data_IF_259842177192
#
_entry.id   IF_259842177192
#
_cell.length_a   1.000
_cell.length_b   1.000
_cell.length_c   1.000
_cell.angle_alpha   90.00
_cell.angle_beta   90.00
_cell.angle_gamma   90.00
#
_symmetry.space_group_name_H-M   'P 1'
#
loop_
_entity.id
_entity.type
_entity.pdbx_description
1 polymer ?
#
# COMPACT_ATOMS: atom_id res chain seq x y z
N UNK A 1 -4.02 42.28 -29.50
CA UNK A 1 -3.00 42.45 -30.94
C UNK A 1 -1.41 42.34 -29.78
N UNK A 2 -0.37 41.49 -30.76
CA UNK A 2 1.22 41.11 -30.42
C UNK A 2 1.51 39.63 -30.41
N UNK A 3 1.53 39.16 -31.43
CA UNK A 3 2.27 37.46 -31.42
C UNK A 3 3.61 37.61 -31.08
N UNK A 4 4.37 37.03 -29.96
CA UNK A 4 5.63 36.46 -30.35
C UNK A 4 5.94 35.48 -31.03
N UNK A 5 6.75 35.07 -32.02
CA UNK A 5 7.33 33.84 -32.79
C UNK A 5 8.58 33.91 -32.19
N UNK A 6 8.76 32.84 -31.83
CA UNK A 6 10.18 32.18 -31.61
C UNK A 6 10.57 31.84 -32.36
N UNK A 7 12.16 32.07 -33.00
CA UNK A 7 12.68 31.20 -34.12
C UNK A 7 13.50 30.31 -33.56
N UNK A 8 13.54 29.04 -34.49
CA UNK A 8 14.35 27.82 -34.01
C UNK A 8 15.82 28.66 -34.57
N UNK A 9 16.80 27.99 -33.52
CA UNK A 9 18.25 27.88 -33.94
C UNK A 9 18.42 26.40 -34.45
N UNK A 10 18.62 26.09 -35.57
CA UNK A 10 19.70 24.57 -35.97
C UNK A 10 21.21 24.77 -35.46
N UNK A 11 21.25 24.06 -35.13
CA UNK A 11 23.00 23.72 -34.87
C UNK A 11 23.68 22.88 -35.65
N UNK A 12 24.35 23.42 -36.79
CA UNK A 12 25.30 22.81 -38.11
C UNK A 12 26.36 22.02 -37.24
N UNK A 13 26.35 20.92 -37.28
CA UNK A 13 27.79 20.08 -36.63
C UNK A 13 28.63 20.03 -38.01
N UNK A 14 29.93 20.40 -38.40
CA UNK A 14 30.94 20.47 -39.04
C UNK A 14 31.70 18.83 -39.00
N UNK A 15 31.96 18.72 -39.20
CA UNK A 15 32.61 17.13 -39.17
C UNK A 15 33.99 17.76 -40.09
N UNK A 16 34.95 17.96 -39.04
CA UNK A 16 36.33 17.71 -39.60
C UNK A 16 37.16 16.39 -39.11
N UNK A 17 37.45 16.03 -40.31
CA UNK A 17 38.42 14.80 -40.55
C UNK A 17 40.17 15.59 -40.58
N UNK A 18 40.48 15.14 -39.77
CA UNK A 18 42.08 14.90 -39.00
C UNK A 18 42.57 13.38 -39.43
N UNK A 19 43.36 12.79 -40.39
CA UNK A 19 44.09 11.93 -40.60
C UNK A 19 45.12 11.80 -39.73
N UNK A 20 45.39 11.54 -38.40
CA UNK A 20 46.50 11.08 -37.87
C UNK A 20 47.39 9.72 -37.71
N UNK A 21 47.70 9.51 -38.25
CA UNK A 21 48.88 8.27 -38.30
C UNK A 21 49.12 8.01 -36.99
N UNK A 22 49.03 6.60 -35.92
CA UNK A 22 49.50 6.50 -34.51
C UNK A 22 50.14 4.89 -34.91
N UNK A 23 51.35 4.95 -34.58
CA UNK A 23 51.92 3.94 -34.59
C UNK A 23 51.58 2.89 -33.71
N UNK A 24 51.46 1.66 -34.20
CA UNK A 24 51.54 0.67 -33.73
C UNK A 24 52.42 0.32 -32.27
N UNK A 25 51.83 0.56 -30.86
CA UNK A 25 52.45 0.06 -29.90
C UNK A 25 51.78 -1.18 -29.24
N UNK A 26 52.23 -2.22 -29.25
CA UNK A 26 51.45 -4.00 -28.97
C UNK A 26 50.65 -3.44 -27.21
N UNK A 27 49.59 -3.10 -26.98
CA UNK A 27 49.24 -3.18 -25.20
C UNK A 27 48.63 -4.56 -25.37
N UNK A 28 49.23 -5.11 -24.60
CA UNK A 28 48.17 -6.69 -23.66
C UNK A 28 46.91 -6.01 -23.41
N UNK A 29 45.98 -6.14 -24.03
CA UNK A 29 44.70 -6.05 -23.27
C UNK A 29 44.74 -7.32 -21.88
N UNK A 30 44.35 -6.29 -20.95
CA UNK A 30 44.88 -8.00 -19.86
C UNK A 30 43.16 -7.63 -20.07
N UNK A 31 42.52 -8.91 -20.27
CA UNK A 31 40.99 -9.13 -20.43
C UNK A 31 40.99 -9.57 -18.76
N UNK A 32 39.91 -8.65 -18.24
CA UNK A 32 39.49 -8.90 -16.73
C UNK A 32 38.12 -10.04 -16.94
N UNK A 33 38.89 -10.82 -15.69
CA UNK A 33 37.95 -11.83 -15.23
C UNK A 33 36.70 -12.45 -15.33
N UNK A 34 36.24 -12.82 -16.47
CA UNK A 34 34.66 -12.93 -16.75
C UNK A 34 34.06 -13.57 -15.38
N UNK A 35 33.59 -12.75 -14.18
CA UNK A 35 32.89 -12.93 -13.20
C UNK A 35 32.07 -13.43 -13.94
N UNK A 36 31.46 -14.80 -13.17
CA UNK A 36 30.10 -15.53 -13.82
C UNK A 36 29.11 -14.89 -13.20
N UNK A 37 27.99 -14.10 -14.14
CA UNK A 37 26.53 -13.40 -13.74
C UNK A 37 25.94 -14.59 -12.97
N UNK A 38 26.11 -14.67 -11.87
CA UNK A 38 24.79 -15.24 -11.14
C UNK A 38 23.34 -15.57 -11.84
N UNK A 39 23.13 -16.31 -12.47
CA UNK A 39 21.86 -16.57 -12.94
C UNK A 39 20.80 -15.90 -11.74
N UNK A 40 19.95 -14.75 -11.90
CA UNK A 40 19.19 -13.78 -11.40
C UNK A 40 17.52 -14.51 -11.37
N UNK A 41 17.13 -16.00 -10.39
CA UNK A 41 16.00 -16.17 -10.32
C UNK A 41 14.88 -14.91 -10.24
N UNK A 42 13.77 -15.12 -10.94
CA UNK A 42 12.79 -13.83 -10.97
C UNK A 42 11.99 -14.59 -9.49
N UNK A 43 12.46 -13.39 -8.43
CA UNK A 43 11.31 -13.50 -7.25
C UNK A 43 9.84 -13.70 -7.80
N UNK A 44 9.62 -14.32 -7.57
CA UNK A 44 7.73 -14.40 -7.56
C UNK A 44 7.26 -14.16 -6.34
N UNK A 45 6.42 -12.70 -6.37
CA UNK A 45 5.63 -12.16 -5.73
C UNK A 45 5.11 -12.85 -4.82
N UNK A 46 5.32 -13.09 -3.31
CA UNK A 46 4.47 -13.93 -2.46
C UNK A 46 3.56 -13.13 -2.07
N UNK A 47 2.35 -13.34 -1.42
CA UNK A 47 0.99 -13.19 -1.06
C UNK A 47 2.16 -12.54 0.91
N UNK A 48 1.12 -12.21 1.23
CA UNK A 48 1.83 -11.45 2.95
C UNK A 48 1.16 -12.68 3.70
N UNK A 49 1.60 -13.31 4.86
CA UNK A 49 1.19 -14.10 5.76
C UNK A 49 1.30 -13.44 6.79
N UNK A 50 0.09 -13.62 7.44
CA UNK A 50 0.02 -12.64 9.05
C UNK A 50 -1.53 -12.71 9.41
N UNK A 51 -1.38 -12.54 10.62
CA UNK A 51 -2.55 -12.85 12.16
C UNK A 51 -3.56 -11.95 12.33
N UNK A 52 -2.98 -10.52 12.45
CA UNK A 52 -3.81 -9.28 12.54
C UNK A 52 -4.03 -8.21 10.97
N UNK A 53 -4.48 -8.06 11.41
CA UNK A 53 -5.16 -6.66 10.31
C UNK A 53 -5.31 -5.39 11.18
N UNK A 54 -4.55 -4.23 10.83
CA UNK A 54 -4.50 -3.37 11.62
C UNK A 54 -4.60 -2.38 10.59
N UNK A 55 -5.58 -1.71 10.52
CA UNK A 55 -6.45 -0.13 10.18
C UNK A 55 -5.39 1.03 11.28
N UNK A 56 -4.81 2.03 10.88
CA UNK A 56 -4.13 3.05 11.00
C UNK A 56 -4.56 4.42 10.31
N UNK A 57 -5.27 5.64 11.37
CA UNK A 57 -5.51 6.73 10.58
C UNK A 57 -4.35 7.69 10.46
N UNK A 58 -3.77 8.46 9.86
CA UNK A 58 -2.64 9.14 9.41
C UNK A 58 -2.54 10.51 9.63
N UNK A 59 -3.71 10.64 9.90
CA UNK A 59 -4.07 12.07 11.09
C UNK A 59 -3.97 11.16 11.67
N UNK A 60 -3.74 12.85 13.08
CA UNK A 60 -3.88 12.26 14.32
C UNK A 60 -5.00 13.26 14.81
N UNK A 61 -5.65 14.13 14.32
CA UNK A 61 -7.32 14.84 13.98
C UNK A 61 -8.65 14.15 14.02
N UNK A 62 -8.04 13.07 12.93
CA UNK A 62 -9.33 12.35 12.21
C UNK A 62 -10.03 10.84 13.11
N UNK A 63 -10.68 10.10 13.15
CA UNK A 63 -11.01 9.25 13.39
C UNK A 63 -11.74 8.31 12.64
N UNK A 64 -11.34 6.59 12.44
CA UNK A 64 -11.54 5.89 11.65
C UNK A 64 -13.47 5.81 11.43
N UNK A 65 -14.13 5.65 10.79
CA UNK A 65 -15.17 5.25 10.70
C UNK A 65 -15.62 4.41 9.68
N UNK A 66 -15.74 2.98 9.34
CA UNK A 66 -16.15 1.96 8.39
C UNK A 66 -16.66 1.14 8.96
N UNK A 67 -17.69 0.90 7.56
CA UNK A 67 -18.55 0.32 7.77
C UNK A 67 -18.57 -1.13 8.17
N UNK A 68 -17.43 -1.54 7.16
CA UNK A 68 -17.02 -3.03 7.01
C UNK A 68 -15.31 -3.41 6.68
N UNK A 69 -14.93 -4.72 7.31
CA UNK A 69 -13.82 -5.08 6.45
C UNK A 69 -13.94 -6.45 6.30
N UNK A 70 -13.33 -7.05 5.25
CA UNK A 70 -13.47 -7.82 4.65
C UNK A 70 -11.80 -8.48 4.33
N UNK A 71 -11.44 -9.55 4.79
CA UNK A 71 -9.92 -10.50 4.66
C UNK A 71 -10.37 -11.42 3.60
N UNK A 72 -9.46 -11.79 2.66
CA UNK A 72 -9.66 -12.81 1.72
C UNK A 72 -8.54 -13.22 1.74
N UNK A 73 -8.60 -15.03 1.48
CA UNK A 73 -7.25 -15.50 0.98
C UNK A 73 -7.24 -15.93 -0.31
N UNK A 74 -6.29 -16.66 -0.83
CA UNK A 74 -6.38 -16.83 -2.58
C UNK A 74 -7.20 -17.49 -2.94
N UNK A 75 -7.84 -17.40 -4.03
CA UNK A 75 -9.36 -17.69 -4.25
C UNK A 75 -10.16 -18.49 -3.33
N UNK A 76 -9.80 -17.84 -2.38
CA UNK A 76 -10.85 -17.67 -0.98
C UNK A 76 -12.07 -16.99 -1.40
N UNK A 77 -13.54 -17.32 -1.51
CA UNK A 77 -14.36 -16.43 -0.95
C UNK A 77 -15.08 -16.31 -0.09
N UNK A 78 -14.58 -16.74 0.89
CA UNK A 78 -14.90 -16.57 2.82
C UNK A 78 -14.39 -15.28 3.35
N UNK A 79 -15.07 -14.49 3.81
CA UNK A 79 -14.27 -12.96 4.48
C UNK A 79 -14.06 -13.68 5.67
N UNK A 80 -12.58 -13.86 5.91
CA UNK A 80 -11.84 -14.69 7.64
C UNK A 80 -12.28 -13.42 8.41
N UNK A 81 -12.78 -12.25 8.61
CA UNK A 81 -12.50 -11.50 9.33
C UNK A 81 -14.03 -11.17 10.02
N UNK A 82 -15.11 -11.61 9.81
CA UNK A 82 -16.21 -12.12 9.95
C UNK A 82 -16.47 -12.56 11.40
N UNK A 83 -17.01 -11.87 12.31
CA UNK A 83 -17.18 -12.13 13.73
C UNK A 83 -15.85 -11.93 14.57
N UNK A 84 -14.80 -12.14 14.22
CA UNK A 84 -13.42 -11.64 14.98
C UNK A 84 -13.43 -10.18 15.94
N UNK A 85 -12.40 -10.74 16.63
CA UNK A 85 -12.20 -9.77 17.51
C UNK A 85 -11.68 -8.96 17.07
N UNK A 86 -12.39 -7.48 17.45
CA UNK A 86 -12.11 -5.68 16.59
C UNK A 86 -11.21 -5.38 18.21
N UNK A 87 -10.39 -4.63 18.53
CA UNK A 87 -9.41 -3.79 19.36
C UNK A 87 -9.33 -2.10 19.13
N UNK A 88 -9.32 -1.56 19.65
CA UNK A 88 -8.84 0.19 19.77
C UNK A 88 -8.45 0.17 21.03
N UNK A 89 -7.77 1.64 20.98
CA UNK A 89 -7.48 2.41 22.59
C UNK A 89 -8.51 2.95 23.16
N UNK A 90 -9.73 3.53 21.84
CA UNK A 90 -11.03 4.03 22.22
C UNK A 90 -11.75 3.95 21.23
N UNK A 91 -13.18 3.62 21.42
CA UNK A 91 -14.20 3.82 20.63
C UNK A 91 -15.23 4.79 20.51
N UNK A 92 -15.81 5.18 19.80
CA UNK A 92 -17.50 6.12 19.84
C UNK A 92 -18.55 5.09 20.07
N UNK A 93 -19.63 5.69 21.71
CA UNK A 93 -20.46 4.04 21.63
C UNK A 93 -21.59 4.15 20.65
N UNK A 94 -21.71 5.19 19.74
CA UNK A 94 -22.42 4.63 18.54
C UNK A 94 -21.99 4.29 16.98
N UNK A 95 -20.77 3.53 17.90
CA UNK A 95 -20.24 3.09 16.25
C UNK A 95 -19.42 1.94 16.98
N UNK A 96 -20.18 0.32 17.74
CA UNK A 96 -19.73 -0.44 18.55
C UNK A 96 -18.18 -1.25 17.29
N UNK A 97 -16.69 -1.71 17.80
CA UNK A 97 -16.19 -2.24 17.09
C UNK A 97 -16.33 -3.65 16.38
N UNK A 98 -17.49 -4.53 16.88
CA UNK A 98 -17.69 -5.23 16.23
C UNK A 98 -18.65 -5.57 14.78
N UNK A 99 -19.19 -4.30 14.55
CA UNK A 99 -19.98 -3.44 13.27
C UNK A 99 -18.85 -3.73 12.19
N UNK A 100 -17.41 -3.83 12.74
CA UNK A 100 -16.30 -3.57 11.32
C UNK A 100 -16.50 -4.65 10.50
N UNK A 101 -16.82 -5.76 11.71
CA UNK A 101 -16.61 -7.28 10.93
C UNK A 101 -17.92 -8.35 10.84
N UNK A 102 -18.86 -7.85 11.17
CA UNK A 102 -20.06 -8.28 11.41
C UNK A 102 -20.96 -8.67 10.12
N UNK A 103 -20.49 -8.78 8.65
CA UNK A 103 -21.16 -8.39 8.01
C UNK A 103 -21.89 -7.70 6.96
N UNK A 104 -22.32 -6.16 8.08
CA UNK A 104 -23.67 -5.37 7.76
C UNK A 104 -23.10 -4.13 7.64
N UNK A 105 -22.96 -3.63 6.20
CA UNK A 105 -22.96 -3.00 5.47
C UNK A 105 -23.84 -1.23 5.50
N UNK A 106 -24.85 -1.71 6.60
CA UNK A 106 -25.32 -0.48 6.75
C UNK A 106 -25.06 0.14 8.29
N UNK A 107 -24.19 -0.53 9.03
CA UNK A 107 -23.72 0.21 10.19
C UNK A 107 -22.68 0.65 10.51
N UNK A 108 -21.71 0.66 10.91
CA UNK A 108 -20.42 1.15 11.28
C UNK A 108 -19.60 0.97 12.65
N UNK A 109 -18.11 0.80 12.46
CA UNK A 109 -17.03 0.96 13.79
C UNK A 109 -16.95 2.27 13.83
N UNK A 110 -16.71 2.81 14.97
CA UNK A 110 -16.10 4.44 14.97
C UNK A 110 -15.44 4.41 16.22
N UNK A 111 -13.73 4.92 15.86
CA UNK A 111 -12.62 5.27 17.16
C UNK A 111 -13.59 6.61 17.91
N UNK A 112 -13.03 6.63 18.67
CA UNK A 112 -12.89 8.27 19.65
C UNK A 112 -11.24 8.93 19.04
N UNK A 113 -11.34 10.05 18.96
CA UNK A 113 -10.15 10.92 18.21
C UNK A 113 -9.79 11.23 20.19
N UNK A 114 -9.18 10.27 20.84
CA UNK A 114 -8.28 10.54 21.60
C UNK A 114 -6.65 10.22 22.18
N UNK A 115 -6.51 9.70 20.89
CA UNK A 115 -4.75 9.96 20.82
C UNK A 115 -3.95 10.57 19.64
N UNK A 116 -4.17 12.14 20.18
CA UNK A 116 -3.04 12.69 19.83
C UNK A 116 -1.56 12.37 19.10
N UNK A 117 -1.34 11.27 19.75
CA UNK A 117 0.27 11.09 19.77
C UNK A 117 0.86 9.89 18.38
N UNK A 118 -0.33 8.78 18.17
CA UNK A 118 -0.01 8.04 17.41
C UNK A 118 -1.00 7.87 16.25
N UNK A 119 -2.25 8.91 15.86
CA UNK A 119 -3.53 8.63 15.53
C UNK A 119 -4.19 7.13 15.98
N UNK A 120 -5.39 7.20 15.11
CA UNK A 120 -6.40 6.42 15.64
C UNK A 120 -6.10 5.23 15.07
N UNK A 121 -6.45 4.21 15.58
CA UNK A 121 -6.35 2.63 15.18
C UNK A 121 -7.53 1.16 15.56
N UNK A 122 -7.73 0.67 14.85
CA UNK A 122 -8.25 -0.68 15.14
C UNK A 122 -7.24 -1.66 14.28
N UNK A 123 -7.49 -2.72 15.21
CA UNK A 123 -6.91 -4.18 15.05
C UNK A 123 -7.79 -4.76 14.96
N UNK A 124 -7.81 -5.82 14.15
CA UNK A 124 -8.60 -7.36 13.90
C UNK A 124 -7.83 -8.42 13.78
N UNK A 125 -7.90 -9.59 14.94
CA UNK A 125 -7.25 -10.52 15.18
C UNK A 125 -8.19 -12.04 14.25
N UNK A 126 -7.64 -12.65 13.47
CA UNK A 126 -7.93 -13.56 12.47
C UNK A 126 -7.68 -14.66 13.12
N UNK A 127 -7.32 -14.80 14.21
CA UNK A 127 -7.16 -16.07 15.37
C UNK A 127 -5.80 -16.87 14.92
N UNK A 128 -5.41 -16.51 13.72
CA UNK A 128 -4.15 -17.86 13.11
C UNK A 128 -3.58 -17.10 11.72
N UNK A 129 -2.43 -17.23 11.51
CA UNK A 129 -1.79 -16.53 10.65
C UNK A 129 -2.57 -17.00 9.45
N UNK A 130 -2.87 -16.91 8.45
CA UNK A 130 -3.34 -16.29 7.02
C UNK A 130 -2.41 -15.79 6.02
N UNK A 131 -2.90 -16.29 4.78
CA UNK A 131 -2.15 -15.81 3.49
C UNK A 131 -3.16 -14.98 2.63
N UNK A 132 -2.56 -13.76 3.07
CA UNK A 132 -4.37 -12.40 2.81
C UNK A 132 -3.60 -12.32 1.11
N UNK A 133 -4.82 -12.48 0.26
CA UNK A 133 -4.47 -11.99 -1.44
C UNK A 133 -5.61 -10.55 -1.13
N UNK A 134 -6.55 -10.43 -0.54
CA UNK A 134 -7.31 -9.39 -0.65
C UNK A 134 -8.23 -8.64 0.44
N UNK A 135 -7.77 -7.36 1.12
CA UNK A 135 -8.62 -7.00 2.02
C UNK A 135 -9.51 -5.58 1.12
N UNK A 136 -10.78 -5.92 1.40
CA UNK A 136 -11.54 -4.98 1.34
C UNK A 136 -12.39 -3.86 2.29
N UNK A 137 -12.56 -3.16 1.83
CA UNK A 137 -12.94 -2.04 3.10
C UNK A 137 -14.81 -1.17 2.80
N UNK A 138 -15.36 -1.07 3.46
CA UNK A 138 -16.50 -0.91 2.92
C UNK A 138 -16.77 0.82 3.70
N UNK A 139 -17.06 1.96 2.94
CA UNK A 139 -16.64 2.96 3.17
C UNK A 139 -18.03 3.37 4.72
N UNK A 140 -18.50 4.04 5.18
CA UNK A 140 -19.77 4.46 6.32
C UNK A 140 -20.49 5.60 5.17
N UNK A 141 -21.70 4.70 5.23
CA UNK A 141 -22.54 5.02 4.01
C UNK A 141 -23.87 6.57 4.22
N UNK A 142 -23.63 7.18 5.59
CA UNK A 142 -24.84 7.69 6.15
C UNK A 142 -24.41 9.40 6.20
N UNK A 143 -22.92 8.89 6.40
CA UNK A 143 -22.51 10.49 6.85
C UNK A 143 -20.71 10.69 6.66
N UNK A 144 -20.01 11.26 6.79
CA UNK A 144 -18.42 11.28 6.75
C UNK A 144 -17.82 10.49 6.38
N UNK A 145 -17.91 10.02 5.02
CA UNK A 145 -17.09 9.12 4.52
C UNK A 145 -15.72 9.97 3.78
N UNK A 146 -15.32 11.16 4.08
CA UNK A 146 -14.02 12.04 3.44
C UNK A 146 -13.01 11.29 4.86
N UNK A 147 -13.62 10.65 5.94
CA UNK A 147 -12.61 10.06 6.82
C UNK A 147 -11.79 8.89 6.79
N UNK A 148 -12.26 8.26 5.50
CA UNK A 148 -11.56 7.02 4.98
C UNK A 148 -10.14 7.33 4.71
N UNK A 149 -10.11 8.87 4.00
CA UNK A 149 -8.78 9.12 3.48
C UNK A 149 -7.89 9.86 4.86
N UNK A 150 -6.35 8.83 4.11
CA UNK A 150 -5.31 9.04 5.45
C UNK A 150 -5.21 7.19 5.71
N UNK A 151 -6.39 6.69 5.87
CA UNK A 151 -6.06 5.16 6.52
C UNK A 151 -5.19 4.33 5.29
N UNK A 152 -4.22 3.68 6.43
CA UNK A 152 -3.73 2.43 6.06
C UNK A 152 -3.94 1.02 6.74
N UNK A 153 -3.54 0.26 5.87
CA UNK A 153 -4.09 -1.33 6.32
C UNK A 153 -2.17 -1.58 6.57
N UNK A 154 -2.03 -2.00 7.63
CA UNK A 154 -1.11 -2.76 7.93
C UNK A 154 -1.12 -4.31 8.70
N UNK A 155 -0.88 -5.28 7.90
CA UNK A 155 -0.82 -6.75 8.11
C UNK A 155 0.19 -7.27 8.92
N UNK A 156 0.32 -7.77 10.39
CA UNK A 156 1.41 -8.18 11.23
C UNK A 156 1.64 -9.13 11.30
N UNK A 157 2.42 -9.95 11.78
CA UNK A 157 2.75 -11.02 12.22
C UNK A 157 1.95 -11.48 13.19
N UNK A 158 1.78 -13.44 13.61
CA UNK A 158 1.72 -13.83 14.95
C UNK A 158 1.96 -13.37 16.22
N UNK A 159 3.07 -12.28 16.33
CA UNK A 159 3.51 -11.39 17.73
C UNK A 159 2.55 -10.53 17.35
N UNK A 160 2.14 -10.30 16.76
CA UNK A 160 0.87 -8.60 16.64
C UNK A 160 1.86 -7.36 16.54
N UNK A 161 3.01 -7.62 16.49
CA UNK A 161 3.86 -6.26 15.98
C UNK A 161 4.73 -6.45 15.03
N UNK A 162 4.86 -7.86 14.24
CA UNK A 162 5.93 -7.25 13.19
C UNK A 162 5.10 -7.16 11.85
N UNK A 163 5.79 -5.88 11.39
CA UNK A 163 4.71 -5.71 10.00
C UNK A 163 5.56 -6.93 8.81
N UNK A 164 4.49 -7.54 8.34
CA UNK A 164 5.03 -8.28 7.29
C UNK A 164 4.48 -7.63 5.92
N UNK A 165 3.26 -5.85 6.09
CA UNK A 165 3.17 -5.76 4.81
C UNK A 165 2.27 -4.48 5.26
N UNK A 166 2.68 -3.01 4.91
CA UNK A 166 2.34 -2.04 4.42
C UNK A 166 1.28 -1.84 3.41
N UNK A 167 0.30 -0.52 3.27
CA UNK A 167 -0.18 -0.34 2.28
C UNK A 167 -0.18 1.12 2.13
N UNK A 168 -0.16 1.96 0.91
CA UNK A 168 -0.32 3.47 0.58
C UNK A 168 -1.36 3.85 1.52
N UNK A 169 -1.36 5.03 2.14
CA UNK A 169 -2.75 5.45 2.94
C UNK A 169 -3.56 5.60 1.34
N UNK A 170 -5.18 5.71 2.18
CA UNK A 170 -6.46 6.04 1.51
C UNK A 170 -6.04 7.47 0.52
N UNK A 171 -5.95 7.80 -0.51
CA UNK A 171 -6.31 9.40 -1.05
C UNK A 171 -7.38 9.61 -1.77
N UNK A 172 -8.40 9.10 -2.10
CA UNK A 172 -9.50 9.20 -2.43
C UNK A 172 -10.90 8.91 -1.78
N UNK A 173 -12.08 10.02 -1.76
CA UNK A 173 -13.17 9.10 -0.83
C UNK A 173 -13.74 8.44 -2.31
N UNK A 174 -14.41 7.23 -1.57
CA UNK A 174 -14.78 6.00 -2.27
C UNK A 174 -15.78 5.22 -1.74
N UNK A 175 -16.76 4.84 -2.03
CA UNK A 175 -17.73 3.66 -1.10
C UNK A 175 -17.00 2.77 -0.61
N UNK A 176 -15.82 2.36 -1.70
CA UNK A 176 -15.21 0.51 -1.26
C UNK A 176 -13.80 1.25 -1.69
N UNK A 177 -13.01 0.62 -0.99
CA UNK A 177 -11.51 0.06 -1.14
C UNK A 177 -10.78 -1.27 -0.92
N UNK A 178 -10.63 -1.72 -2.30
CA UNK A 178 -10.08 -2.97 -2.01
C UNK A 178 -8.46 -3.00 -2.74
N UNK A 179 -7.44 -3.80 -1.61
CA UNK A 179 -6.31 -3.76 -1.83
C UNK A 179 -6.00 -5.02 -1.88
N UNK A 180 -5.47 -5.58 -3.42
CA UNK A 180 -4.52 -6.70 -3.82
C UNK A 180 -3.16 -6.91 -3.85
N UNK A 181 -3.21 -7.86 -2.88
CA UNK A 181 -1.87 -8.51 -2.76
C UNK A 181 -1.10 -9.71 -4.43
N UNK A 182 -0.16 -9.34 -4.66
CA UNK A 182 1.08 -8.46 -4.06
C UNK A 182 0.84 -6.97 -4.38
N UNK A 183 -0.27 -6.64 -5.18
CA UNK A 183 -0.24 -5.09 -5.42
C UNK A 183 0.12 -4.15 -4.24
N UNK A 184 0.19 -3.15 -5.20
CA UNK A 184 0.93 -1.52 -3.79
C UNK A 184 -0.16 -0.46 -3.94
N UNK A 185 -1.64 -0.65 -4.72
CA UNK A 185 -2.46 0.43 -4.48
C UNK A 185 -3.92 0.07 -4.24
N UNK A 186 -4.38 0.94 -3.80
CA UNK A 186 -5.91 1.16 -3.65
C UNK A 186 -6.68 0.86 -5.18
N UNK A 187 -7.60 -0.11 -5.30
CA UNK A 187 -8.37 -0.15 -6.42
C UNK A 187 -10.26 0.48 -5.88
#
# INVERSE_FOLDING_TARGET
MAAIAVAGVGLMVVCSSSLAAAMMMGGEEKEDPIVPKTPVVPVVPTLPSGQYVKLVHTSLTDVINLAELEVFTKAGTTNLATGKTVTSSAFHPAGPLPNLVDGNMTNFAHTMNEIAATGDSMLIDLGSVQEIEKIKITNRVDCCQERAIGIKVIILGADGTTVVKETPAITTNAATYTFTFPGTAWV
#
